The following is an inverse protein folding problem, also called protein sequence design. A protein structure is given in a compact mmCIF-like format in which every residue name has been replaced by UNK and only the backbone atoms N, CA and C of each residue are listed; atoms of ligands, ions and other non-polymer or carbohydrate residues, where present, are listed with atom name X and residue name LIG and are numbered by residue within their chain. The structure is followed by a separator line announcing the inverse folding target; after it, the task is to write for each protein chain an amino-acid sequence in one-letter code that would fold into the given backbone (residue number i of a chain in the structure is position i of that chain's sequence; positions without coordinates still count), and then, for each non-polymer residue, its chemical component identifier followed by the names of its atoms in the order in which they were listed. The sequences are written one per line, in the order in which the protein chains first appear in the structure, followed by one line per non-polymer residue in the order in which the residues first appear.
data_IF_012728303896
#
_entry.id   IF_012728303896
#
_cell.length_a   1.000
_cell.length_b   1.000
_cell.length_c   1.000
_cell.angle_alpha   90.00
_cell.angle_beta   90.00
_cell.angle_gamma   90.00
#
_symmetry.space_group_name_H-M   'P 1'
#
loop_
_entity.id
_entity.type
_entity.pdbx_description
1 polymer ?
#
# COMPACT_ATOMS: atom_id res chain seq x y z
N UNK A 1 12.82 -13.41 9.85
CA UNK A 1 12.37 -12.13 10.23
C UNK A 1 13.30 -10.86 9.36
N UNK A 2 12.49 -10.16 9.75
CA UNK A 2 12.96 -8.85 8.01
C UNK A 2 14.19 -8.40 8.67
N UNK A 3 15.31 -8.54 7.92
CA UNK A 3 16.62 -7.97 7.81
C UNK A 3 16.76 -6.76 6.88
N UNK A 4 18.60 -6.27 7.53
CA UNK A 4 18.85 -5.13 6.74
C UNK A 4 19.24 -5.31 5.02
N UNK A 5 19.62 -7.18 5.22
CA UNK A 5 19.42 -6.86 3.71
C UNK A 5 18.50 -7.36 2.52
N UNK A 6 17.37 -7.43 3.74
CA UNK A 6 15.90 -7.78 2.57
C UNK A 6 15.58 -6.46 2.66
N UNK A 7 16.14 -5.17 3.05
CA UNK A 7 15.70 -3.53 3.13
C UNK A 7 16.76 -3.30 1.70
N UNK A 8 17.75 -3.71 1.63
CA UNK A 8 19.19 -3.42 0.67
C UNK A 8 18.51 -3.95 -0.38
N UNK A 9 18.29 -5.13 -0.65
CA UNK A 9 17.79 -5.51 -1.66
C UNK A 9 16.41 -5.48 -2.63
N UNK A 10 15.43 -5.04 -1.53
CA UNK A 10 14.42 -3.79 -1.96
C UNK A 10 14.53 -3.30 -2.88
N UNK A 11 15.52 -1.94 -1.83
CA UNK A 11 16.35 -0.90 -2.66
C UNK A 11 16.47 -1.17 -4.11
N UNK A 12 17.27 -1.90 -4.15
CA UNK A 12 17.91 -2.08 -5.90
C UNK A 12 16.78 -3.01 -6.69
N UNK A 13 15.34 -2.93 -6.14
CA UNK A 13 14.48 -3.18 -7.19
C UNK A 13 13.60 -1.98 -7.77
N UNK A 14 13.65 -0.72 -6.68
CA UNK A 14 12.89 0.41 -6.48
C UNK A 14 13.21 0.96 -8.22
N UNK A 15 14.69 1.48 -8.68
CA UNK A 15 14.59 2.23 -9.89
C UNK A 15 14.05 0.86 -11.03
N UNK A 16 14.45 0.00 -11.09
CA UNK A 16 14.52 -0.78 -12.74
C UNK A 16 12.84 -1.11 -12.48
N UNK A 17 12.07 -0.99 -11.36
CA UNK A 17 10.30 -1.46 -11.22
C UNK A 17 10.00 0.09 -11.71
N UNK A 18 10.45 0.89 -11.27
CA UNK A 18 9.76 2.70 -11.81
C UNK A 18 10.59 2.83 -13.57
N UNK A 19 11.33 2.46 -13.92
CA UNK A 19 11.93 2.30 -15.31
C UNK A 19 10.65 1.74 -16.00
N UNK A 20 10.62 0.05 -15.37
CA UNK A 20 9.63 -0.43 -16.46
C UNK A 20 8.28 -0.51 -16.16
N UNK A 21 8.06 0.60 -15.32
CA UNK A 21 6.42 0.72 -15.34
C UNK A 21 5.80 -0.63 -14.05
N UNK A 22 6.31 -0.68 -14.15
CA UNK A 22 5.96 -2.14 -13.00
C UNK A 22 5.26 -1.95 -11.64
N UNK A 23 6.16 -1.13 -10.80
CA UNK A 23 5.86 -0.30 -9.60
C UNK A 23 6.51 0.53 -9.30
N UNK A 24 6.13 1.21 -8.20
CA UNK A 24 6.42 2.65 -7.88
C UNK A 24 6.34 2.17 -6.18
N UNK A 25 8.01 2.84 -5.97
CA UNK A 25 8.15 2.58 -4.27
C UNK A 25 8.61 4.16 -3.67
N UNK A 26 8.18 4.44 -2.44
CA UNK A 26 8.34 5.72 -1.82
C UNK A 26 8.65 5.42 -0.18
N UNK A 27 9.62 6.06 -0.24
CA UNK A 27 10.10 6.16 1.27
C UNK A 27 9.07 7.01 1.86
N UNK A 28 8.74 7.22 3.15
CA UNK A 28 8.08 7.99 3.78
C UNK A 28 8.66 9.02 5.23
N UNK A 29 8.57 10.17 4.96
CA UNK A 29 9.63 11.07 6.02
C UNK A 29 8.54 11.53 6.44
N UNK A 30 8.63 12.02 7.85
CA UNK A 30 8.20 13.05 8.55
C UNK A 30 8.39 14.35 7.97
N UNK A 31 7.76 14.94 7.80
CA UNK A 31 7.76 16.95 6.60
C UNK A 31 8.22 17.89 7.64
N UNK A 32 8.30 17.71 9.22
CA UNK A 32 8.72 18.73 9.85
C UNK A 32 10.32 18.19 10.52
N UNK A 33 10.65 17.23 11.00
CA UNK A 33 11.59 16.37 11.71
C UNK A 33 12.60 15.62 10.27
N UNK A 34 12.15 15.63 9.19
CA UNK A 34 13.08 14.84 8.30
C UNK A 34 13.22 13.13 8.79
N UNK A 35 12.70 12.28 9.84
CA UNK A 35 12.49 11.32 10.10
C UNK A 35 12.16 10.00 9.11
N UNK A 36 12.68 9.59 9.13
CA UNK A 36 12.11 8.06 8.07
C UNK A 36 10.84 7.57 8.93
N UNK A 37 9.77 7.13 8.25
CA UNK A 37 8.84 6.41 8.90
C UNK A 37 8.11 5.31 8.27
N UNK A 38 8.83 4.71 6.81
CA UNK A 38 8.19 3.74 6.24
C UNK A 38 8.42 3.91 4.89
N UNK A 39 8.18 3.05 4.18
CA UNK A 39 7.57 2.49 2.94
C UNK A 39 6.18 2.55 2.55
N UNK A 40 5.80 3.13 1.35
CA UNK A 40 4.79 2.65 0.50
C UNK A 40 4.92 2.17 -1.26
N UNK A 41 4.23 1.54 -1.81
CA UNK A 41 4.18 1.28 -2.92
C UNK A 41 3.20 1.13 -3.72
N UNK A 42 2.95 1.23 -4.73
CA UNK A 42 2.18 0.89 -5.83
C UNK A 42 2.51 -0.16 -6.90
N UNK A 43 2.17 -1.69 -6.48
CA UNK A 43 2.96 -2.38 -7.53
C UNK A 43 0.76 -2.78 -8.70
N UNK A 44 1.71 -2.72 -10.44
CA UNK A 44 1.02 -3.29 -11.10
C UNK A 44 0.66 -4.78 -10.89
N UNK A 45 -1.01 -4.87 -11.36
CA UNK A 45 -1.39 -6.04 -11.29
C UNK A 45 -1.01 -6.50 -12.37
N UNK A 46 -1.39 -6.48 -13.58
CA UNK A 46 -1.43 -7.28 -14.82
C UNK A 46 -1.27 -5.82 -15.87
N UNK A 47 -2.06 -6.36 -16.66
CA UNK A 47 -2.09 -5.05 -17.92
C UNK A 47 -3.39 -4.19 -18.17
N UNK A 48 -4.09 -4.41 -17.00
CA UNK A 48 -4.81 -3.04 -16.81
C UNK A 48 -4.41 -2.01 -15.74
N UNK A 49 -5.41 -0.97 -15.68
CA UNK A 49 -5.13 -0.18 -14.87
C UNK A 49 -5.38 -0.08 -13.57
N UNK A 50 -4.62 -1.21 -13.25
CA UNK A 50 -5.00 -1.81 -11.62
C UNK A 50 -3.90 -1.73 -11.17
N UNK A 51 -3.52 -1.23 -9.77
CA UNK A 51 -2.33 -1.66 -8.81
C UNK A 51 -2.87 -2.07 -7.36
N UNK A 52 -1.85 -2.92 -6.89
CA UNK A 52 -1.71 -3.34 -5.40
C UNK A 52 -1.32 -2.30 -4.90
N UNK A 53 -1.73 -1.64 -3.80
CA UNK A 53 -1.33 -1.08 -2.95
C UNK A 53 -0.30 -1.57 -1.55
N UNK A 54 0.91 -1.14 -0.99
CA UNK A 54 1.28 -1.93 0.43
C UNK A 54 2.20 -0.41 0.80
N UNK A 55 2.12 -0.51 2.01
CA UNK A 55 2.99 -0.37 3.12
C UNK A 55 3.54 -0.82 4.08
N UNK A 56 4.03 0.02 4.88
CA UNK A 56 5.03 -0.79 6.26
C UNK A 56 5.32 0.64 6.84
N UNK A 57 5.19 0.76 8.20
CA UNK A 57 5.46 2.28 9.13
C UNK A 57 6.05 1.40 10.24
N UNK A 58 7.61 1.81 10.46
CA UNK A 58 8.13 1.81 12.13
C UNK A 58 7.73 2.01 12.86
N UNK A 59 8.12 0.78 13.70
CA UNK A 59 6.60 0.72 15.49
C UNK A 59 6.39 2.05 15.86
N UNK A 60 7.65 2.34 15.56
CA UNK A 60 7.83 3.88 16.48
C UNK A 60 6.92 5.01 16.09
N UNK A 61 6.37 4.94 14.49
CA UNK A 61 5.49 6.21 14.15
C UNK A 61 3.92 5.80 14.05
N UNK A 62 4.28 4.13 14.82
CA UNK A 62 2.45 3.78 14.00
C UNK A 62 1.18 4.48 15.08
N UNK A 63 0.41 4.26 14.64
CA UNK A 63 -0.82 4.93 15.82
C UNK A 63 -1.10 6.87 15.14
N UNK A 64 -0.45 7.34 14.48
CA UNK A 64 0.03 8.52 14.12
C UNK A 64 -0.69 9.04 12.70
N UNK A 65 -1.51 7.72 12.40
CA UNK A 65 -1.92 8.39 10.94
C UNK A 65 -1.07 8.32 9.62
N UNK A 66 0.10 7.84 10.16
CA UNK A 66 0.95 7.88 8.26
C UNK A 66 0.82 7.05 7.52
N UNK A 67 0.03 5.51 8.16
CA UNK A 67 -0.46 5.16 7.00
C UNK A 67 -1.32 5.20 6.39
N UNK A 68 -2.15 5.91 6.52
CA UNK A 68 -3.97 6.28 6.32
C UNK A 68 -3.31 7.55 5.68
N UNK A 69 -2.46 8.95 5.95
CA UNK A 69 -2.18 9.98 5.07
C UNK A 69 -0.99 9.52 3.60
N UNK A 70 -0.20 8.33 3.93
CA UNK A 70 0.53 7.59 2.98
C UNK A 70 -0.46 7.07 1.74
N UNK A 71 -1.34 6.45 2.52
CA UNK A 71 -2.60 5.66 1.49
C UNK A 71 -3.03 6.50 0.82
N UNK A 72 -3.94 7.98 1.50
CA UNK A 72 -4.31 8.50 0.42
C UNK A 72 -3.88 9.42 -0.48
N UNK A 73 -2.39 9.74 -0.18
CA UNK A 73 -1.45 10.54 -0.91
C UNK A 73 -0.58 9.41 -2.08
N UNK A 74 -0.42 8.50 -2.03
CA UNK A 74 -0.23 7.42 -2.87
C UNK A 74 -1.49 6.92 -4.04
N UNK A 75 -2.68 6.92 -3.38
CA UNK A 75 -3.91 6.44 -4.43
C UNK A 75 -4.15 7.97 -4.81
N UNK A 76 -4.22 8.79 -4.34
CA UNK A 76 -4.15 10.24 -5.50
C UNK A 76 -3.41 10.51 -6.49
N UNK A 77 -1.99 9.93 -6.08
CA UNK A 77 -0.87 9.71 -7.47
C UNK A 77 -0.91 8.86 -8.45
N UNK A 78 -1.70 7.79 -7.89
CA UNK A 78 -1.83 6.88 -8.87
C UNK A 78 -3.13 6.76 -9.68
N UNK A 79 -3.73 7.61 -8.99
CA UNK A 79 -5.09 7.81 -9.86
C UNK A 79 -4.60 9.12 -11.27
N UNK A 80 -4.28 10.18 -10.83
CA UNK A 80 -3.93 11.21 -11.45
C UNK A 80 -2.02 11.16 -12.19
N UNK A 81 -1.63 10.22 -11.91
CA UNK A 81 -0.20 10.37 -12.81
C UNK A 81 -0.35 9.46 -13.54
N UNK A 82 -0.60 7.92 -12.72
CA UNK A 82 -0.14 6.86 -13.68
C UNK A 82 -1.61 6.35 -14.43
N UNK A 83 -2.56 6.95 -14.27
CA UNK A 83 -3.82 6.96 -15.00
C UNK A 83 -4.93 5.40 -14.37
N UNK A 84 -4.02 5.22 -12.99
CA UNK A 84 -5.15 3.84 -12.68
C UNK A 84 -6.79 4.24 -12.15
N UNK A 85 -7.30 3.17 -12.41
CA UNK A 85 -8.95 3.46 -12.67
C UNK A 85 -9.32 2.32 -11.44
N UNK A 86 -8.48 1.40 -10.55
CA UNK A 86 -8.86 1.16 -9.17
C UNK A 86 -7.10 0.50 -8.58
N UNK A 87 -7.70 0.81 -7.13
CA UNK A 87 -6.53 0.46 -5.96
C UNK A 87 -6.60 -0.57 -5.47
N UNK A 88 -6.23 -1.94 -4.72
CA UNK A 88 -6.15 -2.75 -4.49
C UNK A 88 -5.99 -2.20 -3.00
N UNK A 89 -5.96 -2.90 -1.73
CA UNK A 89 -5.63 -2.94 -0.96
C UNK A 89 -6.21 -4.52 0.04
N UNK A 90 -4.85 -4.94 -0.07
CA UNK A 90 -5.01 -6.59 0.60
C UNK A 90 -4.40 -6.85 1.70
N UNK A 91 -5.36 -7.48 2.83
CA UNK A 91 -4.74 -7.53 3.97
C UNK A 91 -5.09 -9.38 4.73
N UNK A 92 -4.33 -10.04 5.42
CA UNK A 92 -5.05 -10.91 6.24
C UNK A 92 -5.93 -10.45 7.54
N UNK A 93 -7.11 -11.36 7.27
CA UNK A 93 -8.30 -11.09 7.99
C UNK A 93 -7.97 -11.08 9.39
N UNK A 94 -6.98 -11.37 10.50
CA UNK A 94 -6.04 -11.16 11.38
C UNK A 94 -5.94 -9.62 11.68
N UNK A 95 -5.37 -8.92 10.43
CA UNK A 95 -4.58 -7.23 10.06
C UNK A 95 -5.53 -6.18 10.56
N UNK A 96 -5.83 -5.80 12.16
CA UNK A 96 -6.94 -5.37 12.43
C UNK A 96 -6.17 -3.83 11.98
N UNK A 97 -5.01 -3.61 12.17
CA UNK A 97 -4.26 -2.48 11.91
C UNK A 97 -4.66 -1.85 10.45
N UNK A 98 -4.24 -2.72 9.63
CA UNK A 98 -4.50 -2.41 7.83
C UNK A 98 -5.75 -2.36 7.69
N UNK A 99 -6.84 -3.31 7.94
CA UNK A 99 -8.21 -2.76 8.12
C UNK A 99 -8.47 -1.32 8.63
N UNK A 100 -8.12 -1.23 9.48
CA UNK A 100 -8.27 0.67 9.87
C UNK A 100 -8.26 1.46 8.95
N UNK A 101 -6.71 1.30 8.24
CA UNK A 101 -5.99 2.20 7.44
C UNK A 101 -6.69 2.14 6.00
N UNK A 102 -7.32 1.28 5.57
CA UNK A 102 -8.52 0.87 4.53
C UNK A 102 -9.14 1.88 4.89
N UNK A 103 -10.52 1.10 5.72
CA UNK A 103 -11.88 2.39 5.76
C UNK A 103 -11.20 3.54 6.01
N UNK A 104 -10.31 4.05 6.77
CA UNK A 104 -9.88 5.15 7.25
C UNK A 104 -9.42 6.16 6.26
N UNK A 105 -8.77 5.72 5.03
CA UNK A 105 -8.50 5.94 3.87
C UNK A 105 -10.02 6.09 2.95
N UNK A 106 -10.80 5.61 3.01
CA UNK A 106 -12.09 5.80 2.56
C UNK A 106 -12.47 4.50 1.46
N UNK A 107 -11.30 3.60 1.24
CA UNK A 107 -11.58 2.04 0.45
C UNK A 107 -12.68 1.40 1.07
N UNK A 108 -13.50 0.83 0.10
CA UNK A 108 -14.54 -0.20 0.42
C UNK A 108 -14.36 -1.95 0.19
N UNK A 109 -15.36 -2.08 1.46
CA UNK A 109 -14.88 -3.59 1.49
C UNK A 109 -15.54 -4.26 -0.32
N UNK A 110 -14.68 -5.06 -0.27
CA UNK A 110 -15.47 -6.07 -1.34
C UNK A 110 -15.39 -7.51 -1.11
N UNK A 111 -14.74 -7.87 -0.19
CA UNK A 111 -14.47 -9.65 0.03
C UNK A 111 -14.12 -10.26 1.07
N UNK A 112 -14.10 -11.18 1.15
CA UNK A 112 -12.96 -12.15 1.57
C UNK A 112 -12.51 -13.11 0.65
N UNK A 113 -11.15 -13.25 0.16
CA UNK A 113 -10.53 -13.75 -0.46
C UNK A 113 -10.29 -15.35 0.12
N UNK A 114 -10.68 -16.69 -0.33
CA UNK A 114 -9.70 -17.82 0.52
C UNK A 114 -8.46 -18.03 0.53
N UNK A 115 -7.71 -18.30 1.04
CA UNK A 115 -5.95 -18.17 1.14
C UNK A 115 -5.26 -17.61 0.06
N UNK A 116 -5.70 -16.06 0.28
CA UNK A 116 -5.55 -14.94 -1.06
C UNK A 116 -3.83 -14.71 -0.50
N UNK A 117 -3.26 -15.27 0.66
CA UNK A 117 -2.15 -14.45 1.29
C UNK A 117 -1.19 -15.84 1.63
N UNK A 118 -0.01 -16.00 1.30
CA UNK A 118 0.65 -16.53 2.16
C UNK A 118 1.89 -15.64 2.85
N UNK A 119 1.76 -16.30 3.72
CA UNK A 119 2.51 -15.53 5.37
C UNK A 119 3.55 -16.64 5.86
N UNK A 120 4.47 -16.49 6.06
CA UNK A 120 5.59 -17.65 6.55
C UNK A 120 5.27 -19.00 6.32
N UNK A 121 4.89 -18.83 4.83
CA UNK A 121 4.44 -20.35 5.02
C UNK A 121 3.34 -21.05 5.10
N UNK A 122 2.24 -20.20 5.68
CA UNK A 122 0.90 -20.23 6.25
C UNK A 122 0.07 -19.70 5.27
N UNK A 123 -1.51 -20.60 4.69
CA UNK A 123 -2.16 -19.59 3.87
C UNK A 123 -3.06 -18.74 4.89
N UNK A 124 -3.07 -18.12 4.31
CA UNK A 124 -4.21 -17.28 5.36
C UNK A 124 -5.42 -16.68 4.40
N UNK A 125 -6.63 -16.22 4.79
CA UNK A 125 -7.27 -16.17 3.85
C UNK A 125 -7.45 -14.05 3.95
N UNK A 126 -7.79 -13.21 2.76
CA UNK A 126 -7.03 -12.08 2.76
C UNK A 126 -8.94 -10.94 2.55
N UNK A 127 -8.76 -10.51 3.31
CA UNK A 127 -10.10 -8.98 3.11
C UNK A 127 -9.53 -8.30 1.77
N UNK A 128 -10.28 -8.29 0.70
CA UNK A 128 -10.25 -7.13 -0.40
C UNK A 128 -11.02 -6.16 -0.11
N UNK A 129 -10.07 -5.06 -0.33
CA UNK A 129 -10.47 -3.48 0.04
C UNK A 129 -10.27 -2.82 -1.27
N UNK A 130 -10.83 -1.55 -1.94
CA UNK A 130 -10.28 -1.10 -2.92
C UNK A 130 -10.64 0.46 -2.89
N UNK A 131 -9.96 1.25 -3.35
CA UNK A 131 -10.22 2.44 -3.82
C UNK A 131 -10.40 2.87 -5.72
N UNK A 132 -11.25 3.75 -5.97
CA UNK A 132 -11.26 4.54 -7.22
C UNK A 132 -11.66 5.90 -7.21
N UNK A 133 -11.17 6.43 -8.14
CA UNK A 133 -11.32 7.62 -8.48
C UNK A 133 -11.91 8.27 -8.04
N UNK A 134 -13.59 8.25 -7.42
CA UNK A 134 -14.38 8.35 -7.23
C UNK A 134 -14.64 8.68 -5.75
N UNK A 135 -13.79 7.54 -5.08
CA UNK A 135 -13.45 7.45 -3.58
C UNK A 135 -12.43 8.76 -3.29
N UNK A 136 -12.44 9.17 -4.06
CA UNK A 136 -10.83 10.51 -3.74
C UNK A 136 -12.09 11.63 -3.97
N UNK A 137 -13.14 11.76 -4.20
CA UNK A 137 -14.18 13.02 -4.11
C UNK A 137 -14.60 13.77 -3.74
N UNK A 138 -15.07 12.07 -2.24
CA UNK A 138 -15.96 12.09 -1.51
C UNK A 138 -14.90 13.00 -0.29
N UNK A 139 -13.90 12.36 -0.40
CA UNK A 139 -12.97 13.35 0.93
C UNK A 139 -12.60 14.33 1.09
N UNK A 140 -12.89 15.36 0.12
CA UNK A 140 -12.14 16.16 0.05
C UNK A 140 -13.38 17.23 1.35
#
# INVERSE_FOLDING_TARGET
DYCIEDSRSWLLTIDPNWNDQHAYGFAIFDNQTGNFLGGCGLNKIDEHPVANLGYWVRTSATGNGVATESTIGLARFGFLHLGLSRIEILMSTQNRASRTVAINSGAQFEGTLRNRLNLHGENHDALMYSLTPEDMKTNQ
#
